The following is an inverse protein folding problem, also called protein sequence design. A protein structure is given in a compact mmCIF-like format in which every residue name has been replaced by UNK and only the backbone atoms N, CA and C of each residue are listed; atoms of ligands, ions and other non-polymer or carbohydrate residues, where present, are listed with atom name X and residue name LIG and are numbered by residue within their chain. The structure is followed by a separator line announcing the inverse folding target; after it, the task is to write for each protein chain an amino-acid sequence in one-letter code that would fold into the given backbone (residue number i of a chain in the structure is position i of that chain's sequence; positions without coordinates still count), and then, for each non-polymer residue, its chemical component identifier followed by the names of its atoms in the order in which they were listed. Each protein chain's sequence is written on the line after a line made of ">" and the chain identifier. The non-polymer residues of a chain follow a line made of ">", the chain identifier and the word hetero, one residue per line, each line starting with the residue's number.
data_IF_159587509770
#
_entry.id   IF_159587509770
#
_cell.length_a   1.000
_cell.length_b   1.000
_cell.length_c   1.000
_cell.angle_alpha   90.00
_cell.angle_beta   90.00
_cell.angle_gamma   90.00
#
_symmetry.space_group_name_H-M   'P 1'
#
loop_
_entity.id
_entity.type
_entity.pdbx_description
1 polymer ?
#
# COMPACT_ATOMS: atom_id res chain seq x y z
N UNK A 1 18.31 -10.50 12.43
CA UNK A 1 16.75 -10.17 12.43
C UNK A 1 16.65 -9.85 10.82
N UNK A 2 16.47 -10.93 9.82
CA UNK A 2 16.06 -10.42 8.53
C UNK A 2 15.10 -9.92 7.99
N UNK A 3 14.94 -8.55 7.81
CA UNK A 3 14.24 -7.48 7.57
C UNK A 3 13.80 -7.76 5.82
N UNK A 4 13.36 -8.79 5.19
CA UNK A 4 13.20 -8.56 4.13
C UNK A 4 12.52 -7.33 3.86
N UNK A 5 13.05 -6.48 2.81
CA UNK A 5 12.68 -5.21 2.63
C UNK A 5 11.89 -5.63 1.23
N UNK A 6 10.58 -5.40 1.07
CA UNK A 6 9.75 -5.36 0.29
C UNK A 6 9.34 -4.21 -0.62
N UNK A 7 9.45 -4.70 -1.89
CA UNK A 7 9.15 -3.10 -3.17
C UNK A 7 7.86 -2.79 -2.82
N UNK A 8 7.07 -2.70 -2.08
CA UNK A 8 5.60 -3.06 -1.13
C UNK A 8 5.76 -1.93 -0.34
N UNK A 9 6.65 -1.87 0.37
CA UNK A 9 7.08 -0.92 1.83
C UNK A 9 8.05 0.72 1.37
N UNK A 10 8.08 0.58 0.25
CA UNK A 10 8.23 2.19 -0.46
C UNK A 10 7.32 2.55 -1.25
N UNK A 11 5.89 2.15 -1.58
CA UNK A 11 5.21 2.84 -2.60
C UNK A 11 3.91 2.96 -1.29
N UNK A 12 3.34 4.21 -1.58
CA UNK A 12 1.75 4.55 -0.77
C UNK A 12 1.32 5.40 -1.95
N UNK A 13 -0.56 4.74 -1.98
CA UNK A 13 -1.28 5.83 -2.76
C UNK A 13 -2.26 6.18 -1.92
N UNK A 14 -2.12 7.74 -2.36
CA UNK A 14 -3.19 8.84 -1.77
C UNK A 14 -4.43 8.49 -2.84
N UNK A 15 -5.36 8.39 -2.18
CA UNK A 15 -6.66 8.08 -3.44
C UNK A 15 -7.23 9.77 -3.23
N UNK A 16 -7.75 9.80 -4.78
CA UNK A 16 -8.18 11.00 -5.26
C UNK A 16 -9.57 10.16 -5.67
N UNK A 17 -9.32 10.32 -7.35
CA UNK A 17 -10.34 9.61 -8.04
C UNK A 17 -10.16 8.03 -8.08
N UNK A 18 -9.44 7.30 -7.50
CA UNK A 18 -9.58 6.01 -7.50
C UNK A 18 -9.20 5.11 -8.29
N UNK A 19 -9.21 5.60 -9.57
CA UNK A 19 -9.66 4.70 -11.12
C UNK A 19 -8.14 4.13 -11.33
N UNK A 20 -7.13 4.74 -10.78
CA UNK A 20 -5.93 4.24 -11.12
C UNK A 20 -5.33 3.41 -9.80
N UNK A 21 -5.73 3.43 -8.72
CA UNK A 21 -5.09 2.40 -7.52
C UNK A 21 -6.19 0.95 -7.47
N UNK A 22 -5.67 0.36 -7.64
CA UNK A 22 -6.03 -1.37 -6.96
C UNK A 22 -6.65 -1.12 -5.71
N UNK A 23 -7.75 -2.00 -5.37
CA UNK A 23 -8.32 -2.26 -4.28
C UNK A 23 -7.70 -2.48 -3.66
N UNK A 24 -6.73 -3.82 -3.93
CA UNK A 24 -6.52 -5.30 -3.19
C UNK A 24 -4.68 -4.87 -2.94
N UNK A 25 -4.50 -4.58 -4.10
CA UNK A 25 -2.53 -4.18 -3.93
C UNK A 25 -2.03 -3.30 -4.27
N UNK A 26 -2.37 -2.40 -3.95
CA UNK A 26 -1.75 -1.18 -3.62
C UNK A 26 -2.58 -0.53 -2.32
N UNK A 27 -1.17 0.10 -1.92
CA UNK A 27 -0.87 0.28 -0.33
C UNK A 27 -1.90 1.84 0.05
N UNK A 28 -3.10 2.20 -0.23
CA UNK A 28 -4.17 3.17 -0.22
C UNK A 28 -4.90 3.40 1.32
N UNK A 29 -4.25 1.85 1.83
CA UNK A 29 -5.41 1.71 3.32
C UNK A 29 -4.84 2.02 4.18
N UNK A 30 -5.24 2.91 5.53
CA UNK A 30 -4.38 2.58 6.99
C UNK A 30 -3.92 1.24 7.17
N UNK A 31 -4.74 -0.20 6.95
CA UNK A 31 -4.30 -1.32 7.03
C UNK A 31 -3.37 -2.02 6.12
N UNK A 32 -2.77 -1.12 5.17
CA UNK A 32 -2.04 -1.68 4.25
C UNK A 32 -2.43 -2.36 3.19
N UNK A 33 -1.64 -3.25 2.18
CA UNK A 33 -2.03 -4.16 1.48
C UNK A 33 -3.40 -5.12 2.09
N UNK A 34 -4.28 -4.68 1.47
CA UNK A 34 -5.89 -5.29 1.43
C UNK A 34 -5.24 -6.92 1.41
N UNK A 35 -4.34 -7.30 -0.04
CA UNK A 35 -4.40 -8.85 -0.33
C UNK A 35 -3.67 -9.26 0.60
N UNK A 36 -2.47 -8.90 1.77
CA UNK A 36 -1.73 -9.56 2.14
C UNK A 36 -2.47 -9.81 3.82
N UNK A 37 -3.42 -9.13 3.94
CA UNK A 37 -4.12 -9.06 5.14
C UNK A 37 -5.73 -10.41 5.32
N UNK A 38 -6.08 -10.62 3.73
CA UNK A 38 -7.13 -11.62 3.63
C UNK A 38 -6.39 -12.50 2.72
N UNK A 39 -5.40 -12.60 1.96
CA UNK A 39 -5.36 -13.84 0.86
C UNK A 39 -5.93 -13.38 0.08
N UNK A 40 -5.86 -14.67 -1.10
CA UNK A 40 -6.76 -14.71 -2.32
C UNK A 40 -8.31 -14.75 -1.81
N UNK A 41 -8.90 -15.44 -0.74
CA UNK A 41 -10.26 -15.57 -0.43
C UNK A 41 -10.88 -14.13 0.18
N UNK A 42 -10.50 -13.40 0.25
CA UNK A 42 -10.86 -12.18 0.71
C UNK A 42 -11.41 -11.62 -0.43
N UNK A 43 -11.27 -11.65 -1.88
CA UNK A 43 -11.91 -11.16 -2.80
C UNK A 43 -13.44 -11.34 -2.49
N UNK A 44 -13.61 -12.89 -2.29
CA UNK A 44 -14.70 -13.68 -2.67
C UNK A 44 -15.55 -13.03 -1.38
N UNK A 45 -14.89 -13.12 -0.54
CA UNK A 45 -15.69 -12.74 1.23
C UNK A 45 -16.27 -11.26 1.21
N UNK A 46 -15.34 -10.57 0.65
CA UNK A 46 -15.91 -9.03 0.68
C UNK A 46 -16.64 -9.01 -0.68
N UNK A 47 -16.96 -9.96 -1.51
CA UNK A 47 -17.70 -9.67 -3.22
C UNK A 47 -16.91 -8.53 -4.15
N UNK A 48 -15.62 -7.93 -4.11
CA UNK A 48 -15.04 -6.97 -4.59
C UNK A 48 -13.82 -7.65 -5.98
N UNK A 49 -14.50 -7.83 -7.07
CA UNK A 49 -12.91 -8.35 -8.02
C UNK A 49 -12.05 -8.23 -7.67
N UNK A 50 -11.08 -9.04 -7.64
CA UNK A 50 -9.25 -8.95 -7.43
C UNK A 50 -8.94 -8.25 -8.34
N UNK A 51 -9.36 -7.73 -9.34
CA UNK A 51 -9.08 -6.36 -10.44
C UNK A 51 -9.95 -5.08 -10.20
N UNK A 52 -10.46 -4.77 -9.19
CA UNK A 52 -11.17 -3.70 -8.88
C UNK A 52 -10.24 -2.61 -8.60
N UNK A 53 -10.74 -1.46 -9.17
CA UNK A 53 -9.60 -0.10 -8.77
C UNK A 53 -10.67 0.43 -7.32
N UNK A 54 -9.94 0.96 -6.56
CA UNK A 54 -10.59 1.69 -5.47
C UNK A 54 -11.99 2.70 -6.38
N UNK A 55 -12.33 3.45 -6.93
CA UNK A 55 -13.43 4.10 -7.77
C UNK A 55 -14.63 3.04 -7.81
N UNK A 56 -14.39 1.32 -8.69
CA UNK A 56 -15.25 0.35 -8.04
C UNK A 56 -15.67 -0.31 -7.07
N UNK A 57 -14.68 -0.28 -6.05
CA UNK A 57 -15.33 -0.72 -4.76
C UNK A 57 -15.94 0.24 -4.13
N UNK A 58 -15.92 1.56 -4.47
CA UNK A 58 -17.52 2.43 -4.11
C UNK A 58 -18.63 2.10 -3.92
N UNK A 59 -18.89 1.34 -4.93
CA UNK A 59 -20.12 1.04 -5.62
C UNK A 59 -20.31 -0.21 -4.47
N UNK A 60 -19.32 -0.57 -3.94
CA UNK A 60 -19.97 -1.87 -2.73
C UNK A 60 -20.88 -1.34 -2.01
N UNK A 61 -21.71 -2.38 -1.74
CA UNK A 61 -22.61 -2.44 -0.57
C UNK A 61 -22.07 -2.98 0.82
N UNK A 62 -21.58 -2.26 2.00
CA UNK A 62 -21.47 -2.75 3.05
C UNK A 62 -21.80 -4.16 3.46
N UNK A 63 -20.69 -5.10 3.98
CA UNK A 63 -21.74 -6.49 4.23
C UNK A 63 -21.35 -6.65 5.88
N UNK A 64 -22.05 -7.22 6.64
CA UNK A 64 -21.68 -8.03 7.86
C UNK A 64 -20.54 -8.95 7.66
N UNK A 65 -19.80 -9.21 8.16
CA UNK A 65 -18.79 -10.06 8.14
C UNK A 65 -18.69 -10.94 9.72
N UNK A 66 -18.68 -12.19 9.61
CA UNK A 66 -18.29 -12.95 10.97
C UNK A 66 -16.65 -12.02 11.54
N UNK A 67 -15.72 -12.09 10.44
CA UNK A 67 -14.44 -12.07 10.62
C UNK A 67 -14.11 -10.57 10.53
N UNK A 68 -13.53 -10.01 11.98
CA UNK A 68 -13.41 -8.36 12.37
C UNK A 68 -12.43 -8.11 11.48
N UNK A 69 -11.39 -8.79 10.26
CA UNK A 69 -10.31 -8.17 9.82
C UNK A 69 -11.31 -7.23 8.25
N UNK A 70 -12.89 -8.42 7.80
CA UNK A 70 -13.34 -8.20 6.84
C UNK A 70 -14.26 -6.93 7.33
N UNK A 71 -14.63 -6.45 8.49
CA UNK A 71 -15.44 -5.74 9.22
C UNK A 71 -14.64 -4.79 9.53
N UNK A 72 -13.40 -4.35 9.61
CA UNK A 72 -12.08 -3.07 9.39
C UNK A 72 -11.78 -2.77 7.70
N UNK A 73 -12.38 -3.66 7.00
CA UNK A 73 -12.11 -3.17 5.69
C UNK A 73 -13.52 -2.71 4.91
N UNK A 74 -14.45 -2.44 5.57
CA UNK A 74 -15.98 -2.08 5.52
C UNK A 74 -15.70 -0.65 6.06
N UNK A 75 -15.17 -0.72 7.14
CA UNK A 75 -15.12 0.42 7.92
C UNK A 75 -13.96 1.31 7.28
N UNK A 76 -13.26 1.05 6.34
CA UNK A 76 -12.29 1.97 5.72
C UNK A 76 -12.60 2.22 4.71
N UNK A 77 -13.53 1.42 3.63
CA UNK A 77 -14.18 1.74 2.95
C UNK A 77 -15.15 2.75 3.12
N UNK A 78 -15.83 2.77 3.95
CA UNK A 78 -17.08 3.57 4.22
C UNK A 78 -16.35 5.12 4.78
N UNK A 79 -15.22 5.00 5.23
CA UNK A 79 -14.56 6.62 5.30
C UNK A 79 -13.79 7.17 4.03
N UNK A 80 -13.89 6.45 3.38
CA UNK A 80 -13.19 6.66 2.10
C UNK A 80 -14.52 7.55 1.15
N UNK A 81 -15.90 6.53 1.31
CA UNK A 81 -16.90 6.83 0.71
C UNK A 81 -17.60 8.38 1.23
N UNK A 82 -17.73 8.43 2.45
CA UNK A 82 -17.83 10.19 3.45
C UNK A 82 -17.38 11.00 3.25
N UNK A 83 -15.61 10.64 2.51
CA UNK A 83 -15.10 11.96 2.26
C UNK A 83 -15.06 12.20 0.51
N UNK A 84 -15.69 11.29 -0.17
CA UNK A 84 -16.12 11.61 -1.56
C UNK A 84 -14.44 11.53 -2.14
N UNK A 85 -14.71 10.87 -3.46
CA UNK A 85 -13.50 10.74 -4.65
C UNK A 85 -13.78 12.41 -5.27
N UNK A 86 -12.63 12.87 -5.13
CA UNK A 86 -12.09 13.85 -6.30
C UNK A 86 -12.01 13.31 -7.73
N UNK A 87 -11.92 14.65 -8.67
CA UNK A 87 -11.45 14.11 -9.88
C UNK A 87 -10.19 14.36 -10.78
N UNK A 88 -9.65 14.44 -9.31
CA UNK A 88 -8.08 15.06 -8.84
C UNK A 88 -7.78 13.73 -9.45
N UNK A 89 -6.48 13.30 -10.41
CA UNK A 89 -5.94 12.25 -10.73
C UNK A 89 -5.23 11.32 -9.40
N UNK A 90 -5.08 10.00 -8.89
CA UNK A 90 -4.22 9.80 -7.92
C UNK A 90 -3.02 10.00 -7.73
N UNK A 91 -2.63 9.83 -6.51
CA UNK A 91 -1.02 10.21 -6.31
C UNK A 91 -0.38 8.90 -6.32
N UNK A 92 1.17 8.86 -6.40
CA UNK A 92 2.09 7.84 -5.98
C UNK A 92 2.64 8.49 -4.95
N UNK A 93 3.04 8.39 -3.89
CA UNK A 93 3.62 8.53 -2.82
C UNK A 93 4.87 7.41 -2.93
N UNK A 94 6.30 7.59 -2.74
CA UNK A 94 7.28 7.36 -2.68
C UNK A 94 8.03 7.14 -1.18
N UNK A 95 8.80 6.67 -0.61
CA UNK A 95 9.96 6.38 1.20
C UNK A 95 10.97 7.39 0.36
N UNK A 96 10.93 8.30 0.97
CA UNK A 96 12.44 8.71 0.57
C UNK A 96 12.79 8.70 2.07
N UNK A 97 14.04 10.20 2.16
CA UNK A 97 14.58 9.76 3.66
C UNK A 97 13.90 9.65 4.99
N UNK A 98 14.29 9.25 5.90
CA UNK A 98 14.13 9.52 7.12
C UNK A 98 12.38 8.91 7.30
N UNK A 99 11.86 8.04 6.22
CA UNK A 99 10.79 6.82 6.32
C UNK A 99 9.83 7.75 5.74
N UNK A 100 10.02 8.59 5.42
CA UNK A 100 8.98 10.06 4.79
C UNK A 100 8.23 9.98 3.26
N UNK A 101 7.35 9.96 3.07
CA UNK A 101 6.48 9.89 1.96
C UNK A 101 6.46 11.37 1.01
N UNK A 102 7.03 10.87 -0.17
CA UNK A 102 6.98 12.50 -0.87
C UNK A 102 6.71 11.80 -2.62
N UNK A 103 6.09 12.45 -2.91
CA UNK A 103 5.47 12.52 -4.62
C UNK A 103 7.16 12.67 -5.68
N UNK A 104 8.18 12.65 -5.15
CA UNK A 104 8.89 12.88 -6.39
C UNK A 104 9.86 11.68 -5.96
N UNK A 105 10.59 10.83 -6.51
CA UNK A 105 11.64 9.89 -6.30
C UNK A 105 12.43 10.44 -6.04
N UNK A 106 13.65 9.59 -5.43
CA UNK A 106 15.12 10.21 -5.37
C UNK A 106 15.67 9.33 -5.50
N UNK A 107 16.08 8.82 -6.73
CA UNK A 107 17.38 7.64 -7.35
C UNK A 107 18.65 7.58 -5.70
N UNK A 108 18.89 8.34 -5.02
CA UNK A 108 19.57 8.07 -4.27
C UNK A 108 19.34 7.69 -2.99
N UNK A 109 18.13 8.34 -2.52
CA UNK A 109 17.15 8.22 -1.09
C UNK A 109 17.04 6.30 -1.58
N UNK A 110 16.06 6.26 -2.63
CA UNK A 110 16.01 4.63 -2.91
C UNK A 110 17.48 3.95 -2.82
N UNK A 111 18.35 4.37 -3.55
CA UNK A 111 19.50 3.42 -3.24
C UNK A 111 20.21 3.33 -1.91
N UNK A 112 19.94 4.26 -0.86
CA UNK A 112 20.55 4.24 0.59
C UNK A 112 19.44 3.09 1.14
N UNK A 113 18.23 3.41 1.00
CA UNK A 113 17.48 2.36 1.76
C UNK A 113 17.15 1.33 1.11
N UNK A 114 17.40 0.36 0.34
CA UNK A 114 17.35 -0.77 -0.59
C UNK A 114 19.03 -1.14 -0.24
N UNK A 115 20.04 -0.40 -0.16
CA UNK A 115 21.41 -1.42 0.12
C UNK A 115 21.34 -1.45 1.48
N UNK A 116 21.46 -2.50 1.86
CA UNK A 116 22.53 -3.05 2.77
C UNK A 116 23.98 -2.52 3.06
N UNK A 117 23.94 -1.78 3.99
CA UNK A 117 24.41 -1.19 4.76
C UNK A 117 26.03 -1.88 5.68
N UNK A 118 26.47 -3.16 4.70
CA UNK A 118 27.73 -4.03 5.47
C UNK A 118 28.86 -2.99 5.97
N UNK A 119 28.70 -3.72 7.78
CA UNK A 119 29.96 -3.21 7.87
C UNK A 119 31.72 -3.35 7.23
N UNK A 120 32.24 -1.85 7.46
CA UNK A 120 33.96 -2.24 6.70
C UNK A 120 34.44 -3.45 7.74
N UNK A 121 34.32 -4.49 6.29
CA UNK A 121 35.22 -5.46 6.78
C UNK A 121 36.47 -5.41 7.10
N UNK A 122 37.42 -5.43 8.12
CA UNK A 122 38.26 -5.48 8.22
C UNK A 122 39.80 -6.11 7.62
N UNK A 123 39.51 -7.28 6.75
CA UNK A 123 40.42 -7.99 5.75
C UNK A 123 41.02 -7.43 4.43
N UNK A 124 40.64 -5.99 3.92
CA UNK A 124 41.48 -5.42 3.00
C UNK A 124 42.35 -4.74 3.52
N UNK A 125 43.18 -5.18 3.86
CA UNK A 125 45.00 -4.28 3.74
C UNK A 125 45.23 -4.27 2.41
N UNK A 126 45.41 -3.00 2.10
CA UNK A 126 46.06 -3.00 0.57
C UNK A 126 47.06 -3.24 0.44
N UNK A 127 47.30 -4.34 -0.50
CA UNK A 127 49.08 -4.16 -0.45
C UNK A 127 49.19 -3.35 -1.91
#
# INVERSE_FOLDING_TARGET
>A
MNTNVYATDFVKNEVQNGRSISFWFDNWSSLGLLIELTGQRGCIDMGITLHATVAKAMAHNRRRHMTETLNHMETVLENISSTGLTEAADIVLWKGKGDRFTKQISSKDTWKATRDIKSKVEWYKEI
#
